data_IF_702753032198
#
_entry.id   IF_702753032198
#
_cell.length_a   1.000
_cell.length_b   1.000
_cell.length_c   1.000
_cell.angle_alpha   90.00
_cell.angle_beta   90.00
_cell.angle_gamma   90.00
#
_symmetry.space_group_name_H-M   'P 1'
#
loop_
_entity.id
_entity.type
_entity.pdbx_description
1 polymer ?
#
# COMPACT_ATOMS: atom_id res chain seq x y z
N UNK A 1 22.25 -5.11 -32.65
CA UNK A 1 21.65 -3.56 -33.03
C UNK A 1 21.21 -3.21 -31.72
N UNK A 2 21.74 -3.43 -30.02
CA UNK A 2 20.75 -3.50 -29.53
C UNK A 2 19.90 -1.68 -28.82
N UNK A 3 20.10 -0.78 -29.75
CA UNK A 3 19.82 0.41 -29.28
C UNK A 3 18.15 0.99 -29.38
N UNK A 4 17.77 0.43 -30.57
CA UNK A 4 16.21 1.15 -30.73
C UNK A 4 15.28 0.99 -29.51
N UNK A 5 15.06 -0.10 -28.56
CA UNK A 5 13.94 0.06 -27.81
C UNK A 5 14.23 1.40 -26.77
N UNK A 6 15.41 1.43 -26.17
CA UNK A 6 16.02 2.86 -25.36
C UNK A 6 16.09 4.08 -25.90
N UNK A 7 16.22 4.34 -27.56
CA UNK A 7 16.26 5.57 -27.92
C UNK A 7 14.29 5.56 -27.87
N UNK A 8 13.25 4.65 -28.52
CA UNK A 8 12.09 5.32 -28.59
C UNK A 8 11.55 5.52 -27.04
N UNK A 9 11.83 4.51 -26.21
CA UNK A 9 11.47 5.28 -24.37
C UNK A 9 12.08 6.30 -24.51
N UNK A 10 13.40 6.89 -24.72
CA UNK A 10 13.83 8.55 -24.45
C UNK A 10 12.81 9.13 -24.87
N UNK A 11 12.24 9.13 -26.22
CA UNK A 11 11.54 9.97 -27.25
C UNK A 11 9.94 9.85 -26.48
N UNK A 12 9.40 8.64 -26.15
CA UNK A 12 8.42 8.57 -25.25
C UNK A 12 8.33 9.65 -24.03
N UNK A 13 9.24 9.63 -23.09
CA UNK A 13 9.69 10.33 -22.22
C UNK A 13 9.46 11.98 -22.51
N UNK A 14 10.62 12.06 -23.42
CA UNK A 14 10.60 13.43 -23.83
C UNK A 14 9.43 14.23 -24.55
N UNK A 15 8.81 12.91 -24.72
CA UNK A 15 7.48 14.00 -25.21
C UNK A 15 6.31 14.13 -24.43
N UNK A 16 6.22 12.95 -23.12
CA UNK A 16 5.40 13.45 -21.86
C UNK A 16 5.65 14.68 -21.03
N UNK A 17 7.18 14.82 -21.06
CA UNK A 17 7.68 15.52 -20.15
C UNK A 17 7.47 17.22 -20.77
N UNK A 18 7.51 17.38 -21.90
CA UNK A 18 7.21 18.21 -22.89
C UNK A 18 5.56 18.79 -22.81
N UNK A 19 4.98 17.75 -22.80
CA UNK A 19 3.48 18.10 -22.95
C UNK A 19 2.74 18.30 -21.01
N UNK A 20 3.64 18.12 -20.24
CA UNK A 20 3.88 18.03 -19.00
C UNK A 20 4.42 19.14 -17.95
N UNK A 21 5.04 20.00 -18.86
CA UNK A 21 5.87 20.62 -18.93
C UNK A 21 6.79 21.11 -17.33
N UNK A 22 7.53 19.76 -16.96
CA UNK A 22 7.97 19.49 -15.81
C UNK A 22 9.00 18.80 -16.45
N UNK A 23 10.39 19.13 -15.48
CA UNK A 23 11.35 18.15 -15.77
C UNK A 23 11.57 16.62 -15.47
N UNK A 24 11.41 15.67 -16.83
CA UNK A 24 11.76 14.30 -16.63
C UNK A 24 11.95 13.61 -15.22
N UNK A 25 13.22 14.13 -14.14
CA UNK A 25 13.84 13.51 -12.80
C UNK A 25 12.58 13.93 -11.17
N UNK A 26 11.95 15.86 -11.69
CA UNK A 26 10.76 15.89 -11.01
C UNK A 26 9.86 15.37 -11.07
N UNK A 27 9.17 14.20 -12.46
CA UNK A 27 7.88 14.16 -12.74
C UNK A 27 8.16 12.64 -12.19
N UNK A 28 8.90 11.81 -12.01
CA UNK A 28 9.57 10.41 -11.06
C UNK A 28 9.33 10.66 -10.09
N UNK A 29 10.07 11.70 -9.17
CA UNK A 29 9.98 11.64 -7.92
C UNK A 29 8.68 12.37 -7.43
N UNK A 30 8.00 13.13 -8.57
CA UNK A 30 6.50 13.66 -7.74
C UNK A 30 5.86 12.25 -8.03
N UNK A 31 5.83 11.55 -9.07
CA UNK A 31 4.92 10.49 -8.94
C UNK A 31 5.20 9.28 -7.47
N UNK A 32 6.41 8.75 -7.44
CA UNK A 32 7.28 8.19 -6.01
C UNK A 32 6.51 8.82 -4.89
N UNK A 33 6.03 9.98 -4.80
CA UNK A 33 5.69 10.86 -3.73
C UNK A 33 4.68 10.57 -3.32
N UNK A 34 3.77 10.52 -4.34
CA UNK A 34 2.16 10.50 -4.55
C UNK A 34 1.73 9.13 -4.64
N UNK A 35 2.26 8.02 -4.98
CA UNK A 35 2.44 6.80 -5.07
C UNK A 35 2.32 6.26 -3.45
N UNK A 36 3.56 7.11 -3.12
CA UNK A 36 3.56 6.47 -1.51
C UNK A 36 2.38 7.13 -0.50
N UNK A 37 2.14 8.02 -1.26
CA UNK A 37 0.90 8.82 0.04
C UNK A 37 0.01 8.28 -0.05
N UNK A 38 -0.47 7.89 -1.72
CA UNK A 38 -1.82 7.00 -1.51
C UNK A 38 -1.85 5.52 -1.36
N UNK A 39 -0.38 5.02 -0.61
CA UNK A 39 -0.50 3.97 -0.07
C UNK A 39 -0.68 4.05 1.56
N UNK A 40 -0.31 5.31 1.97
CA UNK A 40 -0.23 5.51 3.39
C UNK A 40 -1.46 5.92 3.53
N UNK A 41 -2.42 6.91 3.27
CA UNK A 41 -3.74 7.62 3.19
C UNK A 41 -4.41 6.49 3.17
N UNK A 42 -4.85 5.92 2.51
CA UNK A 42 -6.29 4.60 2.51
C UNK A 42 -5.30 3.59 3.72
N UNK A 43 -4.08 3.09 3.59
CA UNK A 43 -3.98 2.19 4.75
C UNK A 43 -4.26 2.39 6.14
N UNK A 44 -4.51 4.01 6.47
CA UNK A 44 -4.50 4.35 8.12
C UNK A 44 -5.52 5.05 7.87
N UNK A 45 -6.23 5.98 6.89
CA UNK A 45 -7.75 5.84 6.99
C UNK A 45 -8.34 4.60 7.23
N UNK A 46 -8.43 3.41 6.51
CA UNK A 46 -9.09 2.40 6.61
C UNK A 46 -8.93 1.25 7.66
N UNK A 47 -7.74 1.86 8.53
CA UNK A 47 -7.80 0.60 9.38
C UNK A 47 -8.72 1.54 10.65
N UNK A 48 -8.46 3.38 10.65
CA UNK A 48 -9.04 4.34 11.65
C UNK A 48 -10.68 4.09 11.48
N UNK A 49 -10.96 4.06 10.25
CA UNK A 49 -12.19 3.79 10.12
C UNK A 49 -13.11 2.40 10.47
N UNK A 50 -12.06 1.39 9.68
CA UNK A 50 -12.83 -0.10 10.33
C UNK A 50 -12.51 0.05 12.27
N UNK A 51 -11.59 0.74 12.77
CA UNK A 51 -11.73 0.72 13.93
C UNK A 51 -12.78 1.38 14.87
N UNK A 52 -13.03 2.65 14.24
CA UNK A 52 -14.06 3.18 14.74
C UNK A 52 -15.76 2.37 14.62
N UNK A 53 -15.95 1.78 13.63
CA UNK A 53 -16.90 1.56 13.05
C UNK A 53 -17.10 -0.27 14.02
N UNK A 54 -15.74 -0.36 14.44
CA UNK A 54 -16.15 -2.08 14.51
C UNK A 54 -16.16 -3.37 13.68
N UNK A 55 -15.81 -2.68 12.18
CA UNK A 55 -16.39 -4.08 10.85
C UNK A 55 -15.18 -4.45 10.92
N UNK A 56 -13.95 -4.34 11.19
CA UNK A 56 -13.04 -5.38 11.01
C UNK A 56 -13.47 -6.45 11.03
N UNK A 57 -13.13 -6.78 12.05
CA UNK A 57 -13.65 -8.41 12.93
C UNK A 57 -14.54 -8.85 12.17
N UNK A 58 -16.05 -8.86 11.77
CA UNK A 58 -16.87 -9.05 11.23
C UNK A 58 -16.83 -9.20 9.83
N UNK A 59 -15.82 -8.73 8.73
CA UNK A 59 -15.49 -8.59 7.31
C UNK A 59 -14.79 -10.03 7.35
N UNK A 60 -13.37 -9.82 8.23
CA UNK A 60 -12.61 -10.77 7.99
C UNK A 60 -13.26 -12.35 8.38
N UNK A 61 -14.31 -12.31 9.42
CA UNK A 61 -14.71 -13.78 10.18
C UNK A 61 -16.00 -13.98 8.47
N UNK A 62 -16.40 -12.93 8.04
CA UNK A 62 -17.32 -13.61 7.34
C UNK A 62 -16.54 -14.26 6.04
N UNK A 63 -15.35 -13.76 5.47
CA UNK A 63 -13.96 -14.54 4.39
C UNK A 63 -14.11 -15.67 5.09
N UNK A 64 -13.77 -15.79 6.34
CA UNK A 64 -13.26 -17.09 6.87
C UNK A 64 -14.24 -18.02 6.92
N UNK A 65 -15.61 -17.86 7.90
CA UNK A 65 -16.43 -18.53 8.18
C UNK A 65 -17.01 -19.20 6.60
N UNK A 66 -17.59 -18.00 5.57
CA UNK A 66 -17.94 -18.89 4.23
C UNK A 66 -17.12 -19.67 3.59
N UNK A 67 -15.94 -20.20 3.61
CA UNK A 67 -15.11 -21.52 4.01
C UNK A 67 -15.87 -22.97 4.19
N UNK A 68 -15.64 -23.09 5.30
CA UNK A 68 -16.08 -23.98 5.99
C UNK A 68 -17.17 -24.61 5.78
N UNK A 69 -18.27 -24.13 5.17
CA UNK A 69 -19.85 -24.14 4.90
C UNK A 69 -20.17 -24.28 3.37
N UNK A 70 -19.11 -24.36 2.27
CA UNK A 70 -18.97 -24.44 1.12
C UNK A 70 -19.29 -26.13 0.46
N UNK A 71 -20.54 -27.08 0.52
CA UNK A 71 -21.27 -27.56 -0.89
C UNK A 71 -22.27 -26.88 -1.18
N UNK A 72 -21.68 -25.63 -2.64
CA UNK A 72 -23.05 -25.65 -3.16
C UNK A 72 -22.24 -24.37 -4.81
N UNK A 73 -22.80 -25.08 -6.04
CA UNK A 73 -22.50 -24.53 -7.33
C UNK A 73 -21.93 -23.00 -7.31
N UNK A 74 -21.15 -22.73 -7.65
CA UNK A 74 -20.46 -20.99 -8.08
C UNK A 74 -20.38 -21.22 -9.35
N UNK A 75 -20.06 -19.62 -9.20
CA UNK A 75 -19.15 -19.45 -10.99
C UNK A 75 -17.59 -19.23 -10.96
N UNK A 76 -17.19 -19.92 -11.95
CA UNK A 76 -15.55 -19.90 -11.92
C UNK A 76 -15.24 -18.35 -11.60
N UNK A 77 -16.07 -17.34 -11.57
CA UNK A 77 -15.11 -16.18 -11.44
C UNK A 77 -15.19 -15.37 -9.94
N UNK A 78 -16.47 -16.09 -9.34
CA UNK A 78 -17.11 -16.27 -7.85
C UNK A 78 -15.84 -16.57 -7.29
N UNK A 79 -15.51 -17.80 -7.39
CA UNK A 79 -14.49 -18.99 -6.95
C UNK A 79 -13.20 -17.83 -6.49
N UNK A 80 -12.53 -17.92 -8.22
CA UNK A 80 -11.37 -17.05 -8.12
C UNK A 80 -11.37 -16.00 -7.51
N UNK A 81 -12.48 -14.73 -7.24
CA UNK A 81 -12.46 -13.71 -6.47
C UNK A 81 -12.52 -13.75 -5.10
N UNK A 82 -13.04 -14.87 -4.39
CA UNK A 82 -12.65 -15.73 -3.24
C UNK A 82 -11.25 -15.86 -2.93
N UNK A 83 -10.65 -17.17 -3.73
CA UNK A 83 -9.58 -17.38 -3.68
C UNK A 83 -8.48 -16.32 -3.54
N UNK A 84 -8.88 -14.85 -4.04
CA UNK A 84 -7.72 -13.54 -4.04
C UNK A 84 -8.35 -13.29 -2.67
N UNK A 85 -9.15 -13.71 -2.20
CA UNK A 85 -9.60 -12.26 -0.81
C UNK A 85 -8.84 -13.12 0.28
N UNK A 86 -9.18 -14.33 0.32
CA UNK A 86 -8.56 -15.24 1.21
C UNK A 86 -6.93 -14.95 1.14
N UNK A 87 -6.27 -15.10 0.36
CA UNK A 87 -4.60 -15.08 -0.10
C UNK A 87 -4.62 -14.10 0.20
N UNK A 88 -5.37 -12.55 0.19
CA UNK A 88 -4.94 -11.19 0.57
C UNK A 88 -5.17 -11.27 2.33
N UNK A 89 -5.82 -11.96 2.99
CA UNK A 89 -6.34 -12.48 4.35
C UNK A 89 -5.33 -12.71 4.88
N UNK A 90 -4.26 -14.23 4.15
CA UNK A 90 -3.78 -14.73 5.09
C UNK A 90 -2.18 -13.81 4.99
N UNK A 91 -1.72 -13.28 3.70
CA UNK A 91 -0.75 -11.98 3.67
C UNK A 91 -0.85 -11.23 4.26
N UNK A 92 -1.85 -10.42 4.61
CA UNK A 92 -2.42 -9.32 5.35
C UNK A 92 -2.05 -10.00 7.32
N UNK A 93 -2.19 -11.01 7.51
CA UNK A 93 -1.65 -11.59 8.74
C UNK A 93 -0.85 -11.73 9.29
N UNK A 94 0.04 -12.31 8.09
CA UNK A 94 1.40 -12.86 7.83
C UNK A 94 2.16 -11.22 8.31
N UNK A 95 1.96 -9.80 7.35
CA UNK A 95 1.79 -8.56 7.25
C UNK A 95 1.45 -8.20 9.08
N UNK A 96 0.28 -8.39 9.34
CA UNK A 96 -0.05 -7.60 10.53
C UNK A 96 0.54 -8.23 11.84
N UNK A 97 1.08 -9.43 11.66
CA UNK A 97 1.89 -10.25 13.09
C UNK A 97 3.26 -9.56 13.03
N UNK A 98 3.72 -9.67 11.38
CA UNK A 98 5.04 -9.11 11.88
C UNK A 98 5.73 -7.85 11.89
N UNK A 99 4.97 -6.83 11.17
CA UNK A 99 4.75 -5.68 11.63
C UNK A 99 4.27 -4.98 13.00
N UNK A 100 3.61 -5.42 13.74
CA UNK A 100 2.74 -5.77 14.74
C UNK A 100 3.44 -5.78 15.99
N UNK A 101 4.42 -7.05 16.11
CA UNK A 101 5.47 -7.39 17.05
C UNK A 101 6.68 -6.55 17.15
N UNK A 102 6.92 -6.11 15.59
CA UNK A 102 8.03 -5.53 15.77
C UNK A 102 7.74 -3.91 16.14
N UNK A 103 7.15 -3.31 16.01
CA UNK A 103 6.77 -1.79 16.51
C UNK A 103 5.80 -1.95 17.84
N UNK A 104 4.91 -3.34 18.09
CA UNK A 104 4.01 -3.68 19.74
C UNK A 104 3.00 -2.21 18.96
N UNK A 105 2.11 -2.61 17.82
CA UNK A 105 1.00 -2.02 17.12
C UNK A 105 -0.07 -3.06 16.82
N UNK A 106 -1.29 -2.83 16.37
CA UNK A 106 -2.24 -3.48 16.59
C UNK A 106 -2.72 -4.47 17.59
N UNK A 107 -2.16 -4.15 18.61
CA UNK A 107 -2.32 -5.41 19.79
C UNK A 107 -1.75 -5.98 20.05
N UNK A 108 -0.31 -6.10 19.36
CA UNK A 108 1.24 -6.78 19.38
C UNK A 108 1.89 -6.47 20.46
N UNK A 109 2.52 -6.68 21.35
CA UNK A 109 3.16 -6.33 22.13
C UNK A 109 4.61 -6.14 21.18
N UNK A 110 5.34 -5.30 21.69
CA UNK A 110 6.66 -4.78 20.99
C UNK A 110 7.83 -5.65 21.50
N UNK A 111 8.66 -6.73 20.36
CA UNK A 111 9.51 -7.52 20.78
C UNK A 111 11.04 -7.04 21.60
N UNK A 112 11.24 -7.40 22.39
CA UNK A 112 12.64 -6.52 23.19
C UNK A 112 13.55 -7.29 22.59
N UNK A 113 14.65 -6.47 22.54
CA UNK A 113 15.84 -6.70 21.51
C UNK A 113 16.68 -7.98 22.69
N UNK A 114 16.84 -9.57 22.23
CA UNK A 114 17.48 -10.38 23.13
C UNK A 114 16.39 -11.47 23.78
N UNK A 115 15.04 -11.19 23.21
CA UNK A 115 14.43 -12.39 23.91
C UNK A 115 14.36 -13.45 22.89
N UNK A 116 15.16 -14.65 22.93
CA UNK A 116 15.18 -15.55 21.95
C UNK A 116 13.38 -16.58 22.46
N UNK A 117 12.57 -15.50 22.59
CA UNK A 117 10.78 -16.15 22.60
C UNK A 117 10.26 -16.79 21.33
N UNK A 118 10.34 -18.14 22.03
CA UNK A 118 9.68 -19.20 21.09
C UNK A 118 9.35 -19.47 20.33
N UNK A 119 9.40 -19.47 18.88
CA UNK A 119 8.49 -20.23 17.87
C UNK A 119 7.33 -20.34 18.36
N UNK A 120 6.97 -20.09 19.35
CA UNK A 120 5.12 -20.17 19.52
C UNK A 120 4.55 -19.54 18.35
N UNK A 121 4.03 -20.43 17.16
CA UNK A 121 3.30 -20.16 16.59
C UNK A 121 2.04 -19.50 17.35
N UNK A 122 1.38 -17.93 17.33
CA UNK A 122 0.09 -18.05 18.35
C UNK A 122 -1.11 -19.25 17.62
N UNK A 123 -0.84 -20.03 18.20
CA UNK A 123 -2.12 -21.19 17.80
C UNK A 123 -2.67 -21.36 19.03
N UNK A 124 -3.96 -20.82 19.21
CA UNK A 124 -4.89 -21.00 19.64
C UNK A 124 -5.50 -20.31 20.76
N UNK A 125 -6.31 -19.37 20.20
CA UNK A 125 -7.72 -18.99 21.73
C UNK A 125 -7.25 -17.43 21.89
N UNK A 126 -6.62 -16.51 21.42
CA UNK A 126 -6.82 -15.12 21.86
C UNK A 126 -7.60 -15.00 20.33
N UNK A 127 -9.26 -14.33 20.73
CA UNK A 127 -10.08 -14.22 19.03
C UNK A 127 -8.97 -12.86 18.62
N UNK A 128 -9.20 -13.03 17.18
CA UNK A 128 -8.28 -11.91 16.82
C UNK A 128 -8.98 -10.96 17.00
N UNK A 129 -8.11 -10.02 17.59
CA UNK A 129 -8.04 -8.83 18.39
C UNK A 129 -8.70 -7.87 17.51
N UNK A 130 -10.03 -7.33 17.41
CA UNK A 130 -10.47 -6.19 16.52
C UNK A 130 -9.57 -5.32 16.02
N UNK A 131 -8.51 -5.07 16.56
CA UNK A 131 -7.58 -4.23 15.97
C UNK A 131 -6.33 -4.71 14.93
N UNK A 132 -5.63 -6.29 14.98
CA UNK A 132 -5.44 -7.33 13.76
C UNK A 132 -6.44 -7.34 12.73
N UNK A 133 -8.12 -7.64 12.68
CA UNK A 133 -8.77 -8.12 11.65
C UNK A 133 -9.01 -6.33 10.95
N UNK A 134 -8.75 -5.21 12.15
CA UNK A 134 -8.90 -4.01 11.30
C UNK A 134 -7.97 -3.51 10.56
N UNK A 135 -6.32 -4.25 10.88
CA UNK A 135 -5.04 -4.01 9.91
C UNK A 135 -4.97 -5.01 8.82
N UNK A 136 -6.02 -6.50 8.75
CA UNK A 136 -5.66 -7.42 8.04
C UNK A 136 -7.31 -6.53 6.81
N UNK A 137 -7.65 -6.52 6.93
CA UNK A 137 -8.94 -5.31 6.45
C UNK A 137 -8.15 -4.42 5.78
N UNK A 138 -7.66 -3.21 6.09
CA UNK A 138 -7.08 -2.47 5.53
C UNK A 138 -6.12 -2.60 4.80
N UNK A 139 -5.42 -3.82 5.32
CA UNK A 139 -3.91 -4.47 4.23
C UNK A 139 -4.89 -4.52 2.91
N UNK A 140 -5.44 -5.53 2.84
CA UNK A 140 -6.25 -5.97 1.61
C UNK A 140 -7.33 -5.05 0.81
N UNK A 141 -7.89 -4.15 1.67
CA UNK A 141 -8.07 -3.20 0.79
C UNK A 141 -7.18 -1.93 0.16
N UNK A 142 -6.13 -1.47 0.67
CA UNK A 142 -5.21 -1.01 0.15
C UNK A 142 -4.88 -1.76 -1.36
N UNK A 143 -4.38 -3.23 -0.79
CA UNK A 143 -4.32 -4.09 -1.86
C UNK A 143 -4.98 -4.02 -3.21
N UNK A 144 -6.61 -3.79 -2.91
CA UNK A 144 -7.53 -3.74 -4.42
C UNK A 144 -7.20 -2.33 -4.68
N UNK A 145 -6.99 -1.68 -4.25
CA UNK A 145 -6.84 -0.01 -4.37
C UNK A 145 -5.76 0.25 -5.54
N UNK A 146 -4.76 -0.76 -5.58
CA UNK A 146 -3.35 -0.56 -6.82
C UNK A 146 -3.67 -0.27 -8.15
N UNK A 147 -4.74 -0.68 -8.67
CA UNK A 147 -4.75 -0.28 -10.23
C UNK A 147 -5.76 1.55 -10.00
N UNK A 148 -6.21 2.05 -9.09
CA UNK A 148 -7.07 3.22 -8.62
C UNK A 148 -5.50 4.43 -8.06
N UNK A 149 -4.69 3.70 -7.27
CA UNK A 149 -3.66 4.52 -7.07
C UNK A 149 -2.57 4.32 -8.51
N UNK A 150 -2.14 3.61 -9.02
CA UNK A 150 -1.49 4.08 -10.51
C UNK A 150 -2.23 5.10 -10.90
N UNK A 151 -3.48 5.33 -11.50
CA UNK A 151 -3.87 5.72 -11.98
C UNK A 151 -4.22 7.39 -11.51
N UNK A 152 -4.66 7.25 -10.53
CA UNK A 152 -4.58 8.61 -9.26
C UNK A 152 -3.22 9.58 -9.32
N UNK A 153 -2.33 8.50 -9.15
CA UNK A 153 -0.58 9.21 -9.15
C UNK A 153 0.07 9.59 -10.57
N UNK A 154 -0.90 8.84 -11.71
CA UNK A 154 -0.06 9.40 -13.02
C UNK A 154 -0.93 10.78 -13.31
N UNK A 155 -2.20 10.42 -12.81
CA UNK A 155 -3.10 11.85 -13.33
C UNK A 155 -2.69 13.38 -12.50
N UNK A 156 -2.44 12.88 -11.35
CA UNK A 156 -1.72 14.25 -10.31
C UNK A 156 -0.49 14.77 -10.69
N UNK A 157 0.51 13.81 -10.73
CA UNK A 157 1.89 14.00 -11.23
C UNK A 157 2.30 15.19 -12.11
N UNK A 158 1.50 15.48 -12.95
CA UNK A 158 1.75 16.73 -13.63
C UNK A 158 1.78 18.47 -12.92
N UNK A 159 0.60 18.27 -11.73
CA UNK A 159 0.30 18.94 -11.21
C UNK A 159 1.05 19.25 -9.79
N UNK A 160 1.31 17.99 -9.18
CA UNK A 160 2.05 17.92 -7.94
C UNK A 160 3.49 18.31 -8.48
N UNK A 161 4.02 18.33 -9.55
CA UNK A 161 6.17 18.35 -10.00
C UNK A 161 5.83 19.99 -10.30
N UNK A 162 4.83 20.50 -10.70
CA UNK A 162 4.61 22.19 -10.72
C UNK A 162 4.34 22.70 -9.70
N UNK A 163 3.14 22.29 -8.66
CA UNK A 163 2.61 22.80 -7.61
C UNK A 163 3.84 22.99 -6.37
N UNK A 164 4.55 21.42 -5.85
CA UNK A 164 5.33 21.31 -4.78
C UNK A 164 6.81 21.08 -5.06
N UNK A 165 6.91 20.37 -6.33
CA UNK A 165 8.83 20.33 -6.58
C UNK A 165 9.70 21.37 -6.65
N UNK A 166 9.12 21.69 -7.53
CA UNK A 166 9.78 23.11 -8.42
C UNK A 166 9.70 24.04 -7.34
N UNK A 167 8.88 24.67 -6.89
CA UNK A 167 9.00 25.36 -5.68
C UNK A 167 10.28 24.82 -4.49
N UNK A 168 10.46 23.85 -3.49
CA UNK A 168 10.95 22.63 -3.08
C UNK A 168 12.45 23.12 -3.58
N UNK A 169 12.89 22.73 -4.86
CA UNK A 169 13.79 22.69 -5.33
C UNK A 169 14.78 24.20 -5.63
N UNK A 170 13.88 25.01 -5.78
CA UNK A 170 14.21 26.84 -5.74
C UNK A 170 14.55 26.60 -4.51
N UNK A 171 13.94 26.80 -3.46
CA UNK A 171 14.05 26.79 -1.90
C UNK A 171 15.77 26.26 -1.48
N UNK A 172 15.49 24.84 -2.14
CA UNK A 172 17.06 24.03 -1.75
C UNK A 172 18.18 24.57 -2.37
N UNK A 173 18.04 24.95 -3.64
CA UNK A 173 18.97 25.23 -4.54
C UNK A 173 19.50 26.76 -4.01
N UNK A 174 18.71 27.83 -3.78
CA UNK A 174 19.53 29.01 -2.83
C UNK A 174 20.70 29.01 -2.08
N UNK A 175 20.73 28.35 -1.67
CA UNK A 175 22.03 28.65 -0.36
C UNK A 175 22.82 27.98 -1.13
N UNK A 176 23.28 26.87 -2.41
CA UNK A 176 23.61 26.45 -2.80
C UNK A 176 24.41 27.22 -4.06
N UNK A 177 23.73 28.50 -4.59
CA UNK A 177 24.35 29.08 -6.03
C UNK A 177 25.03 30.39 -5.35
N UNK A 178 24.94 30.86 -4.13
CA UNK A 178 25.99 31.77 -3.48
C UNK A 178 27.16 31.49 -3.13
N UNK A 179 27.92 30.27 -3.76
CA UNK A 179 29.20 30.36 -3.38
C UNK A 179 30.33 29.89 -4.81
N UNK A 180 30.02 30.61 -6.46
CA UNK A 180 30.55 30.94 -7.21
C UNK A 180 30.61 31.78 -8.02
#
# INVERSE_FOLDING_TARGET
>A
MPGSRLAAYKDALRTVSARTGAPLPSLILSFGVLHELTAVVPLVGIFYGARTLGVGERVISAIITDDSTSHSDNSSYISYARQTMKSWVEEGDNWASRVGRRYGVFGYEKRKAGDSGDFSPVQETKPISGDIANAILAYGLTKALLPVRLGVSLYFSPAFSRGVIEPVRKFIMIPFRKRS
#
